data_IF_173967352567
#
_entry.id   IF_173967352567
#
_cell.length_a   1.000
_cell.length_b   1.000
_cell.length_c   1.000
_cell.angle_alpha   90.00
_cell.angle_beta   90.00
_cell.angle_gamma   90.00
#
_symmetry.space_group_name_H-M   'P 1'
#
loop_
_entity.id
_entity.type
_entity.pdbx_description
1 polymer ?
2 water ?
#
# COMPACT_ATOMS: atom_id res chain seq x y z
N UNK A 5 -10.31 22.22 -1.91
CA UNK A 5 -9.57 20.96 -1.92
C UNK A 5 -8.63 20.88 -0.71
N UNK A 6 -8.67 21.92 0.13
CA UNK A 6 -7.74 21.99 1.25
C UNK A 6 -7.88 20.79 2.18
N UNK A 7 -9.10 20.27 2.35
CA UNK A 7 -9.33 19.15 3.26
C UNK A 7 -10.59 18.42 2.83
N UNK A 8 -10.42 17.28 2.16
CA UNK A 8 -11.55 16.43 1.81
C UNK A 8 -11.73 15.37 2.88
N UNK A 9 -12.92 15.32 3.49
CA UNK A 9 -13.20 14.31 4.49
C UNK A 9 -13.15 12.91 3.88
N UNK A 10 -12.71 11.95 4.69
CA UNK A 10 -12.52 10.59 4.19
C UNK A 10 -13.87 9.94 3.91
N UNK A 11 -14.04 9.30 2.75
CA UNK A 11 -15.28 8.56 2.50
C UNK A 11 -15.46 7.45 3.52
N UNK A 12 -16.66 7.37 4.09
CA UNK A 12 -16.97 6.31 5.04
C UNK A 12 -17.34 5.05 4.26
N UNK A 13 -16.46 4.06 4.28
CA UNK A 13 -16.66 2.82 3.55
C UNK A 13 -16.55 1.66 4.52
N UNK A 14 -17.03 0.50 4.07
CA UNK A 14 -16.80 -0.77 4.75
C UNK A 14 -15.95 -1.64 3.85
N UNK A 15 -14.83 -2.13 4.37
CA UNK A 15 -13.88 -2.90 3.58
C UNK A 15 -14.15 -4.39 3.75
N UNK A 16 -14.30 -5.09 2.64
CA UNK A 16 -14.52 -6.54 2.63
C UNK A 16 -13.30 -7.19 2.00
N UNK A 17 -12.66 -8.08 2.75
CA UNK A 17 -11.43 -8.72 2.29
C UNK A 17 -11.71 -9.64 1.11
N UNK A 18 -10.89 -9.50 0.07
CA UNK A 18 -10.88 -10.41 -1.07
C UNK A 18 -9.84 -11.50 -0.86
N UNK A 19 -9.92 -12.60 -1.61
CA UNK A 19 -8.88 -13.63 -1.52
C UNK A 19 -7.50 -13.08 -1.85
N UNK A 20 -6.52 -13.49 -1.05
CA UNK A 20 -5.11 -13.18 -1.31
C UNK A 20 -4.66 -13.99 -2.52
N UNK A 21 -5.10 -13.56 -3.70
CA UNK A 21 -4.82 -14.28 -4.93
C UNK A 21 -4.75 -13.28 -6.07
N UNK A 22 -4.11 -13.70 -7.17
CA UNK A 22 -3.94 -12.80 -8.30
C UNK A 22 -5.26 -12.47 -8.98
N UNK A 23 -6.30 -13.29 -8.78
CA UNK A 23 -7.60 -13.02 -9.38
C UNK A 23 -8.33 -11.85 -8.73
N UNK A 24 -7.86 -11.38 -7.57
CA UNK A 24 -8.45 -10.23 -6.90
C UNK A 24 -7.85 -8.91 -7.37
N UNK A 25 -6.94 -8.93 -8.34
CA UNK A 25 -6.29 -7.71 -8.79
C UNK A 25 -6.69 -7.38 -10.22
N UNK A 26 -6.81 -6.08 -10.56
CA UNK A 26 -7.38 -5.70 -11.86
C UNK A 26 -6.51 -6.03 -13.06
N UNK A 27 -5.30 -6.56 -12.86
CA UNK A 27 -4.44 -6.99 -13.96
C UNK A 27 -4.36 -8.51 -14.03
N UNK A 28 -5.49 -9.17 -13.82
CA UNK A 28 -5.51 -10.63 -13.75
C UNK A 28 -5.20 -11.25 -15.10
N UNK A 29 -4.25 -12.18 -15.11
CA UNK A 29 -3.91 -12.95 -16.31
C UNK A 29 -4.23 -14.41 -16.06
N UNK A 30 -5.31 -14.95 -16.63
CA UNK A 30 -5.58 -16.39 -16.47
C UNK A 30 -4.55 -17.26 -17.16
N UNK A 31 -3.79 -16.73 -18.12
CA UNK A 31 -2.84 -17.55 -18.86
C UNK A 31 -1.65 -17.94 -18.01
N UNK A 32 -1.14 -17.02 -17.20
CA UNK A 32 0.05 -17.27 -16.39
C UNK A 32 -0.28 -17.56 -14.93
N UNK A 33 -1.55 -17.48 -14.54
CA UNK A 33 -1.94 -17.67 -13.16
C UNK A 33 -1.59 -16.52 -12.23
N UNK A 34 -0.89 -15.51 -12.73
CA UNK A 34 -0.51 -14.34 -11.95
C UNK A 34 -1.26 -13.11 -12.45
N UNK A 35 -0.96 -11.98 -11.82
CA UNK A 35 -1.43 -10.68 -12.28
C UNK A 35 -0.23 -9.88 -12.77
N UNK A 36 -0.40 -9.18 -13.89
CA UNK A 36 0.71 -8.40 -14.42
C UNK A 36 1.01 -7.22 -13.49
N UNK A 37 2.11 -6.54 -13.80
CA UNK A 37 2.62 -5.47 -12.95
C UNK A 37 1.58 -4.39 -12.70
N UNK A 38 1.43 -4.00 -11.44
CA UNK A 38 0.54 -2.92 -11.06
C UNK A 38 1.25 -2.00 -10.08
N UNK A 39 0.62 -0.87 -9.79
CA UNK A 39 1.18 0.17 -8.94
C UNK A 39 0.22 0.41 -7.77
N UNK A 40 0.78 0.82 -6.64
CA UNK A 40 -0.01 1.27 -5.50
C UNK A 40 -0.20 2.77 -5.59
N UNK A 41 -1.45 3.22 -5.60
CA UNK A 41 -1.77 4.63 -5.75
C UNK A 41 -2.43 5.17 -4.49
N UNK A 42 -2.14 6.44 -4.19
CA UNK A 42 -2.89 7.14 -3.17
C UNK A 42 -4.32 7.36 -3.65
N UNK A 43 -5.27 7.30 -2.72
CA UNK A 43 -6.67 7.37 -3.09
C UNK A 43 -7.47 8.01 -1.97
N UNK A 44 -8.36 8.93 -2.34
CA UNK A 44 -9.30 9.56 -1.41
C UNK A 44 -8.57 10.22 -0.23
N UNK A 45 -7.41 10.79 -0.51
CA UNK A 45 -6.60 11.38 0.56
C UNK A 45 -7.26 12.63 1.11
N UNK A 46 -7.05 12.87 2.41
CA UNK A 46 -7.67 14.02 3.06
C UNK A 46 -7.07 15.33 2.56
N UNK A 47 -5.76 15.36 2.33
CA UNK A 47 -5.15 16.47 1.61
C UNK A 47 -4.92 16.08 0.16
N UNK A 48 -4.87 17.06 -0.74
CA UNK A 48 -4.66 16.74 -2.16
C UNK A 48 -3.33 16.03 -2.38
N UNK A 49 -3.39 14.94 -3.15
CA UNK A 49 -2.21 14.22 -3.60
C UNK A 49 -2.29 14.13 -5.12
N UNK A 50 -1.17 14.42 -5.78
CA UNK A 50 -1.14 14.44 -7.24
C UNK A 50 -1.65 13.11 -7.79
N UNK A 51 -2.52 13.12 -8.79
CA UNK A 51 -2.98 11.86 -9.38
C UNK A 51 -1.81 11.12 -10.02
N UNK A 52 -1.93 9.79 -10.05
CA UNK A 52 -0.92 8.86 -10.54
C UNK A 52 0.33 8.82 -9.66
N UNK A 53 0.30 9.45 -8.49
CA UNK A 53 1.38 9.30 -7.52
C UNK A 53 1.39 7.86 -7.02
N UNK A 54 2.45 7.13 -7.34
CA UNK A 54 2.47 5.70 -7.10
C UNK A 54 3.58 5.18 -6.21
N UNK A 55 3.77 3.87 -6.24
CA UNK A 55 4.70 3.20 -5.33
C UNK A 55 6.12 3.74 -5.50
N UNK A 56 6.84 3.79 -4.38
CA UNK A 56 8.25 4.14 -4.38
C UNK A 56 8.89 3.41 -3.20
N UNK A 57 10.17 3.07 -3.35
CA UNK A 57 10.90 2.34 -2.32
C UNK A 57 11.55 3.36 -1.39
N UNK A 58 11.10 3.39 -0.14
CA UNK A 58 11.66 4.27 0.86
C UNK A 58 12.55 3.54 1.84
N UNK A 59 13.37 4.30 2.55
CA UNK A 59 14.32 3.73 3.50
C UNK A 59 13.67 3.52 4.86
N UNK A 60 14.17 2.53 5.58
CA UNK A 60 13.69 2.21 6.92
C UNK A 60 14.49 2.97 7.96
N UNK A 61 13.79 3.53 8.96
CA UNK A 61 14.49 4.14 10.08
C UNK A 61 15.30 3.10 10.84
N UNK A 62 14.76 1.88 10.98
CA UNK A 62 15.47 0.75 11.56
C UNK A 62 15.88 -0.18 10.43
N UNK A 63 17.14 -0.14 9.98
CA UNK A 63 17.52 -0.93 8.79
C UNK A 63 17.47 -2.44 9.01
N UNK A 64 17.34 -2.91 10.25
CA UNK A 64 17.34 -4.33 10.54
C UNK A 64 15.94 -4.94 10.48
N UNK A 65 14.93 -4.16 10.08
CA UNK A 65 13.57 -4.70 9.98
C UNK A 65 13.38 -5.46 8.66
N UNK A 66 13.84 -4.88 7.56
CA UNK A 66 13.75 -5.51 6.25
C UNK A 66 14.71 -4.78 5.32
N UNK A 67 14.57 -5.02 4.02
CA UNK A 67 15.39 -4.30 3.04
C UNK A 67 14.97 -2.84 2.98
N UNK A 68 13.67 -2.59 2.82
CA UNK A 68 13.15 -1.24 2.68
C UNK A 68 11.65 -1.27 2.94
N UNK A 69 10.96 -0.19 2.59
CA UNK A 69 9.52 -0.10 2.76
C UNK A 69 8.90 0.55 1.53
N UNK A 70 7.62 0.28 1.33
CA UNK A 70 6.87 0.85 0.22
C UNK A 70 6.22 2.15 0.67
N UNK A 71 6.48 3.23 -0.07
CA UNK A 71 5.83 4.50 0.13
C UNK A 71 5.10 4.95 -1.12
N UNK A 72 4.53 6.15 -1.03
CA UNK A 72 3.85 6.80 -2.14
C UNK A 72 4.59 8.08 -2.47
N UNK A 73 4.97 8.24 -3.73
CA UNK A 73 5.70 9.43 -4.14
C UNK A 73 4.80 10.66 -4.10
N UNK A 74 5.42 11.82 -3.89
CA UNK A 74 4.69 13.08 -3.98
C UNK A 74 4.44 13.44 -5.44
N UNK A 75 5.48 13.37 -6.26
CA UNK A 75 5.37 13.72 -7.67
C UNK A 75 4.68 12.60 -8.44
N UNK A 76 3.67 12.96 -9.22
CA UNK A 76 2.90 11.98 -9.97
C UNK A 76 3.63 11.35 -11.13
N UNK A 77 4.76 11.91 -11.54
CA UNK A 77 5.54 11.37 -12.65
C UNK A 77 6.92 10.89 -12.21
N UNK A 78 7.13 10.70 -10.91
CA UNK A 78 8.35 10.05 -10.44
C UNK A 78 8.33 8.58 -10.85
N UNK A 79 9.52 8.01 -11.00
CA UNK A 79 9.63 6.61 -11.37
C UNK A 79 8.94 5.73 -10.33
N UNK A 80 8.20 4.74 -10.81
CA UNK A 80 7.42 3.85 -9.95
C UNK A 80 8.03 2.46 -9.96
N UNK A 81 8.03 1.81 -8.80
CA UNK A 81 8.39 0.41 -8.70
C UNK A 81 7.14 -0.42 -8.94
N UNK A 82 7.31 -1.55 -9.62
CA UNK A 82 6.18 -2.38 -10.02
C UNK A 82 6.04 -3.53 -9.04
N UNK A 83 4.80 -4.00 -8.88
CA UNK A 83 4.47 -5.09 -7.98
C UNK A 83 3.68 -6.15 -8.74
N UNK A 84 3.94 -7.41 -8.43
CA UNK A 84 3.24 -8.52 -9.05
C UNK A 84 2.76 -9.50 -7.98
N UNK A 85 1.65 -10.16 -8.28
CA UNK A 85 1.17 -11.28 -7.48
C UNK A 85 1.72 -12.56 -8.09
N UNK A 86 2.38 -13.38 -7.27
CA UNK A 86 2.97 -14.62 -7.74
C UNK A 86 2.27 -15.80 -7.11
N UNK A 87 1.68 -16.71 -7.89
CA UNK A 87 1.08 -17.92 -7.30
C UNK A 87 2.07 -18.76 -6.50
N UNK A 88 3.36 -18.46 -6.57
CA UNK A 88 4.36 -19.20 -5.81
C UNK A 88 4.06 -19.14 -4.32
N UNK A 89 4.36 -20.23 -3.63
CA UNK A 89 4.21 -20.31 -2.19
C UNK A 89 2.96 -21.00 -1.69
N UNK A 90 2.31 -21.82 -2.50
CA UNK A 90 1.06 -22.44 -2.11
C UNK A 90 -0.06 -21.43 -2.05
N UNK A 91 0.09 -20.43 -1.18
CA UNK A 91 -0.78 -19.26 -1.18
C UNK A 91 -0.29 -18.32 -2.29
N UNK A 92 -0.65 -17.04 -2.22
CA UNK A 92 -0.32 -16.10 -3.29
C UNK A 92 0.08 -14.78 -2.65
N UNK A 93 1.35 -14.40 -2.80
CA UNK A 93 1.86 -13.19 -2.19
C UNK A 93 2.34 -12.16 -3.19
N UNK A 94 2.34 -10.89 -2.78
CA UNK A 94 2.77 -9.79 -3.63
C UNK A 94 4.28 -9.62 -3.54
N UNK A 95 4.88 -9.22 -4.66
CA UNK A 95 6.32 -9.03 -4.74
C UNK A 95 6.63 -7.80 -5.58
N UNK A 96 7.61 -7.02 -5.14
CA UNK A 96 8.01 -5.78 -5.80
C UNK A 96 9.40 -5.95 -6.41
N UNK A 97 9.56 -5.46 -7.64
CA UNK A 97 10.83 -5.54 -8.36
C UNK A 97 11.73 -4.41 -7.87
N UNK A 98 12.68 -4.75 -6.99
CA UNK A 98 13.63 -3.77 -6.48
C UNK A 98 14.86 -4.50 -5.97
N UNK A 99 15.98 -3.78 -5.93
CA UNK A 99 17.26 -4.31 -5.46
C UNK A 99 17.63 -5.61 -6.17
N UNK A 100 17.25 -5.73 -7.44
CA UNK A 100 17.70 -6.82 -8.27
C UNK A 100 16.86 -8.08 -8.26
N UNK A 101 15.65 -8.04 -7.72
CA UNK A 101 14.82 -9.24 -7.66
C UNK A 101 13.39 -8.85 -7.31
N UNK A 102 12.49 -9.83 -7.46
CA UNK A 102 11.12 -9.71 -6.98
C UNK A 102 11.10 -10.10 -5.51
N UNK A 103 10.86 -9.12 -4.64
CA UNK A 103 10.99 -9.30 -3.20
C UNK A 103 9.62 -9.19 -2.54
N UNK A 104 9.36 -10.09 -1.59
CA UNK A 104 8.03 -10.21 -1.00
C UNK A 104 7.66 -8.96 -0.21
N UNK A 105 6.36 -8.65 -0.23
CA UNK A 105 5.78 -7.56 0.54
C UNK A 105 5.04 -8.14 1.73
N UNK A 106 5.28 -7.58 2.91
CA UNK A 106 4.56 -7.97 4.12
C UNK A 106 4.17 -6.72 4.89
N UNK A 107 3.29 -6.90 5.87
CA UNK A 107 2.90 -5.85 6.80
C UNK A 107 3.54 -6.12 8.15
N UNK A 108 4.16 -5.08 8.72
CA UNK A 108 4.84 -5.25 10.01
C UNK A 108 3.86 -5.60 11.12
N UNK A 109 2.60 -5.18 10.98
CA UNK A 109 1.62 -5.41 12.02
C UNK A 109 1.74 -4.40 13.14
N UNK A 110 0.83 -4.52 14.10
CA UNK A 110 0.83 -3.63 15.24
C UNK A 110 0.04 -2.37 14.98
N UNK A 111 0.12 -1.46 15.96
CA UNK A 111 -0.68 -0.24 15.96
C UNK A 111 0.09 0.97 15.43
N UNK A 112 1.32 1.18 15.90
CA UNK A 112 2.01 2.44 15.66
C UNK A 112 2.75 2.49 14.33
N UNK A 113 3.29 1.37 13.85
CA UNK A 113 4.11 1.36 12.65
C UNK A 113 3.80 0.12 11.80
N UNK A 114 2.55 0.01 11.37
CA UNK A 114 2.12 -1.10 10.52
C UNK A 114 2.44 -0.72 9.07
N UNK A 115 3.68 -0.99 8.66
CA UNK A 115 4.19 -0.53 7.38
C UNK A 115 4.38 -1.72 6.44
N UNK A 116 4.55 -1.41 5.16
CA UNK A 116 4.76 -2.41 4.12
C UNK A 116 6.26 -2.68 4.02
N UNK A 117 6.70 -3.83 4.51
CA UNK A 117 8.11 -4.19 4.46
C UNK A 117 8.43 -4.95 3.18
N UNK A 118 9.65 -4.74 2.68
CA UNK A 118 10.15 -5.41 1.48
C UNK A 118 11.25 -6.36 1.91
N UNK A 119 11.07 -7.65 1.63
CA UNK A 119 12.10 -8.63 1.93
C UNK A 119 12.34 -8.89 3.40
N UNK A 120 11.27 -8.95 4.19
CA UNK A 120 11.39 -9.23 5.62
C UNK A 120 11.86 -10.67 5.83
N UNK A 121 12.60 -10.88 6.92
CA UNK A 121 13.12 -12.19 7.25
C UNK A 121 12.08 -13.09 7.90
N UNK A 122 12.54 -14.17 8.54
CA UNK A 122 11.62 -15.15 9.16
C UNK A 122 11.06 -14.66 10.49
N UNK A 123 10.27 -13.59 10.43
CA UNK A 123 9.70 -12.95 11.60
C UNK A 123 8.19 -12.90 11.45
N UNK A 124 7.48 -13.04 12.57
CA UNK A 124 6.03 -12.98 12.55
C UNK A 124 5.55 -11.62 12.05
N UNK A 125 4.40 -11.63 11.36
CA UNK A 125 3.89 -10.44 10.71
C UNK A 125 2.52 -10.69 10.10
N UNK A 126 2.03 -9.74 9.28
CA UNK A 126 0.68 -9.79 8.73
C UNK A 126 0.71 -9.71 7.21
N UNK A 127 -0.30 -10.27 6.54
CA UNK A 127 -0.33 -10.23 5.07
C UNK A 127 -1.00 -8.98 4.52
N UNK A 128 -0.43 -8.46 3.44
CA UNK A 128 -1.00 -7.33 2.71
C UNK A 128 -2.16 -7.83 1.86
N UNK A 129 -3.38 -7.38 2.17
CA UNK A 129 -4.59 -7.99 1.66
C UNK A 129 -5.40 -7.02 0.80
N UNK A 130 -5.90 -7.47 -0.35
CA UNK A 130 -6.80 -6.63 -1.15
C UNK A 130 -8.22 -6.66 -0.62
N UNK A 131 -8.95 -5.57 -0.88
CA UNK A 131 -10.28 -5.38 -0.32
C UNK A 131 -11.22 -4.76 -1.34
N UNK A 132 -12.51 -5.04 -1.17
CA UNK A 132 -13.57 -4.27 -1.81
C UNK A 132 -13.99 -3.13 -0.89
N UNK A 133 -14.49 -2.05 -1.49
CA UNK A 133 -15.00 -0.91 -0.74
C UNK A 133 -16.47 -0.73 -1.07
N UNK A 134 -17.30 -0.59 -0.03
CA UNK A 134 -18.73 -0.36 -0.18
C UNK A 134 -19.14 0.82 0.67
N UNK A 135 -19.91 1.73 0.09
CA UNK A 135 -20.47 2.84 0.84
C UNK A 135 -21.63 2.36 1.70
N UNK A 136 -22.18 3.28 2.50
CA UNK A 136 -23.17 2.90 3.50
C UNK A 136 -24.43 2.32 2.88
N UNK A 137 -24.69 2.62 1.61
CA UNK A 137 -25.90 2.14 0.97
C UNK A 137 -25.64 0.90 0.12
N UNK A 138 -24.43 0.33 0.19
CA UNK A 138 -24.08 -0.87 -0.53
C UNK A 138 -23.49 -0.64 -1.91
N UNK A 139 -23.47 0.60 -2.39
CA UNK A 139 -22.80 0.88 -3.65
C UNK A 139 -21.30 0.64 -3.50
N UNK A 140 -20.71 0.00 -4.50
CA UNK A 140 -19.29 -0.30 -4.46
C UNK A 140 -18.47 0.89 -4.93
N UNK A 141 -17.49 1.29 -4.13
CA UNK A 141 -16.48 2.23 -4.61
C UNK A 141 -15.51 1.47 -5.50
N UNK A 142 -15.35 1.87 -6.76
CA UNK A 142 -14.50 1.10 -7.68
C UNK A 142 -13.04 1.12 -7.24
N UNK A 143 -12.40 -0.03 -7.34
CA UNK A 143 -10.98 -0.15 -7.06
C UNK A 143 -10.68 -1.30 -6.12
N UNK A 144 -9.39 -1.61 -6.04
CA UNK A 144 -8.86 -2.64 -5.15
C UNK A 144 -8.02 -1.93 -4.10
N UNK A 145 -8.42 -2.05 -2.84
CA UNK A 145 -7.83 -1.28 -1.75
C UNK A 145 -7.08 -2.22 -0.81
N UNK A 146 -5.86 -1.84 -0.46
CA UNK A 146 -4.98 -2.69 0.34
C UNK A 146 -5.18 -2.42 1.83
N UNK A 147 -4.97 -3.46 2.63
CA UNK A 147 -5.12 -3.33 4.07
C UNK A 147 -5.03 -4.69 4.75
N UNK A 148 -5.59 -4.75 5.96
CA UNK A 148 -5.58 -5.96 6.77
C UNK A 148 -6.47 -5.75 7.98
N UNK A 149 -7.07 -6.84 8.45
CA UNK A 149 -7.82 -6.86 9.71
C UNK A 149 -8.96 -5.84 9.70
N UNK A 150 -9.72 -5.83 8.61
CA UNK A 150 -10.86 -4.95 8.46
C UNK A 150 -10.54 -3.49 8.22
N UNK A 151 -9.26 -3.11 8.21
CA UNK A 151 -8.86 -1.72 8.06
C UNK A 151 -8.15 -1.51 6.74
N UNK A 152 -8.57 -0.49 6.00
CA UNK A 152 -7.90 -0.08 4.77
C UNK A 152 -7.53 1.40 4.80
N UNK A 153 -7.59 2.04 5.96
CA UNK A 153 -7.26 3.46 6.09
C UNK A 153 -5.80 3.61 6.49
N UNK A 154 -5.05 4.38 5.70
CA UNK A 154 -3.63 4.58 5.93
C UNK A 154 -3.37 6.02 6.35
N UNK A 155 -2.28 6.21 7.09
CA UNK A 155 -1.80 7.53 7.47
C UNK A 155 -0.64 7.91 6.56
N UNK A 156 -0.72 9.09 5.96
CA UNK A 156 0.31 9.57 5.05
C UNK A 156 1.16 10.62 5.76
N UNK A 157 2.47 10.39 5.79
CA UNK A 157 3.42 11.31 6.42
C UNK A 157 4.41 11.78 5.37
N UNK A 158 4.32 13.05 5.00
CA UNK A 158 5.21 13.59 3.97
C UNK A 158 6.63 13.70 4.50
N UNK A 159 7.58 13.16 3.73
CA UNK A 159 9.00 13.23 4.06
C UNK A 159 9.73 13.79 2.85
N UNK A 160 10.19 15.03 2.95
CA UNK A 160 10.77 15.72 1.80
C UNK A 160 12.11 15.10 1.42
N UNK A 161 12.57 15.46 0.22
CA UNK A 161 13.80 14.89 -0.31
C UNK A 161 14.98 15.19 0.60
N UNK A 162 15.83 14.19 0.78
CA UNK A 162 17.05 14.30 1.57
C UNK A 162 18.24 13.94 0.70
N UNK A 163 19.43 14.02 1.29
CA UNK A 163 20.64 13.67 0.56
C UNK A 163 20.65 12.19 0.18
N UNK A 164 20.15 11.33 1.07
CA UNK A 164 20.12 9.90 0.77
C UNK A 164 18.98 9.54 -0.17
N UNK A 165 17.82 10.18 0.00
CA UNK A 165 16.66 9.95 -0.86
C UNK A 165 16.33 11.24 -1.60
N UNK A 166 16.75 11.39 -2.85
CA UNK A 166 16.56 12.65 -3.58
C UNK A 166 15.19 12.73 -4.26
N UNK A 167 14.13 12.59 -3.46
CA UNK A 167 12.77 12.71 -3.96
C UNK A 167 11.83 12.89 -2.77
N UNK A 168 10.72 13.57 -3.02
CA UNK A 168 9.69 13.70 -2.00
C UNK A 168 8.77 12.49 -2.03
N UNK A 169 8.28 12.11 -0.85
CA UNK A 169 7.45 10.93 -0.72
C UNK A 169 6.53 11.07 0.48
N UNK A 170 5.50 10.23 0.50
CA UNK A 170 4.64 10.04 1.67
C UNK A 170 5.00 8.70 2.30
N UNK A 171 5.35 8.72 3.58
CA UNK A 171 5.49 7.49 4.34
C UNK A 171 4.11 7.04 4.81
N UNK A 172 3.74 5.80 4.49
CA UNK A 172 2.39 5.30 4.75
C UNK A 172 2.45 4.17 5.76
N UNK A 173 1.46 4.13 6.65
CA UNK A 173 1.28 3.05 7.60
C UNK A 173 -0.21 2.77 7.73
N UNK A 174 -0.55 1.52 8.06
CA UNK A 174 -1.94 1.10 8.16
C UNK A 174 -2.48 1.40 9.55
N UNK A 175 -3.59 2.12 9.61
CA UNK A 175 -4.23 2.45 10.88
C UNK A 175 -5.05 1.27 11.38
N UNK A 176 -5.03 1.08 12.71
CA UNK A 176 -5.80 0.01 13.33
C UNK A 176 -7.29 0.18 13.06
N UNK A 177 -7.85 1.33 13.45
CA UNK A 177 -9.25 1.64 13.24
C UNK A 177 -9.37 2.99 12.56
N UNK A 178 -10.62 3.44 12.38
CA UNK A 178 -10.85 4.76 11.79
C UNK A 178 -10.32 5.87 12.70
N UNK A 179 -10.54 5.75 14.01
CA UNK A 179 -10.13 6.76 14.96
C UNK A 179 -8.76 6.50 15.57
N UNK A 180 -7.91 5.74 14.88
CA UNK A 180 -6.57 5.49 15.39
C UNK A 180 -5.79 6.80 15.47
N UNK A 181 -4.90 6.93 16.46
CA UNK A 181 -4.20 8.21 16.66
C UNK A 181 -3.28 8.53 15.49
N UNK A 182 -3.33 9.79 15.06
CA UNK A 182 -2.46 10.30 14.01
C UNK A 182 -1.26 11.01 14.63
N UNK A 183 -0.12 10.92 13.96
CA UNK A 183 1.07 11.65 14.38
C UNK A 183 1.14 13.00 13.67
N UNK A 184 2.08 13.83 14.11
CA UNK A 184 2.17 15.20 13.63
C UNK A 184 2.32 15.25 12.11
N UNK A 185 1.40 15.95 11.45
CA UNK A 185 1.45 16.16 10.02
C UNK A 185 0.81 15.09 9.17
N UNK A 186 0.24 14.05 9.78
CA UNK A 186 -0.30 12.93 9.04
C UNK A 186 -1.74 13.19 8.60
N UNK A 187 -2.08 12.73 7.40
CA UNK A 187 -3.45 12.75 6.91
C UNK A 187 -3.82 11.35 6.44
N UNK A 188 -5.13 11.10 6.36
CA UNK A 188 -5.64 9.77 6.06
C UNK A 188 -5.89 9.59 4.56
N UNK A 189 -5.99 8.34 4.15
CA UNK A 189 -6.29 8.02 2.77
C UNK A 189 -6.32 6.52 2.57
N UNK A 190 -6.57 6.13 1.32
CA UNK A 190 -6.57 4.74 0.91
C UNK A 190 -5.38 4.47 -0.01
N UNK A 191 -5.10 3.19 -0.22
CA UNK A 191 -4.04 2.75 -1.13
C UNK A 191 -4.68 1.78 -2.13
N UNK A 192 -4.75 2.20 -3.39
CA UNK A 192 -5.43 1.45 -4.43
C UNK A 192 -4.40 0.83 -5.38
N UNK A 193 -4.64 -0.43 -5.75
CA UNK A 193 -3.77 -1.17 -6.65
C UNK A 193 -4.42 -1.26 -8.02
N UNK A 194 -3.69 -0.83 -9.05
CA UNK A 194 -4.22 -0.85 -10.41
C UNK A 194 -3.12 -1.07 -11.44
#
# INVERSE_FOLDING_TARGET
>A
MPSTLEARALPQVSAVAKPRACSSYPTFDPATGEATEFIFYADSTEEPVAPFAGSVVGKLANPNLAIARIGIAVRGDLAKVVTKCFPDGGEEGLRTRTHGDWRRLTLAGGEDENIILIGQGPVAHRPLTPHDHFFANGTQQPGVFMGDNGSTTWAFSRKDASASEPFDQYEIRLLKSADSPLRNGEFRGFVRAA
#
